data_IF_637217483486
#
_entry.id   IF_637217483486
#
_cell.length_a   1.000
_cell.length_b   1.000
_cell.length_c   1.000
_cell.angle_alpha   90.00
_cell.angle_beta   90.00
_cell.angle_gamma   90.00
#
_symmetry.space_group_name_H-M   'P 1'
#
loop_
_entity.id
_entity.type
_entity.pdbx_description
1 polymer ?
#
# COMPACT_ATOMS: atom_id res chain seq x y z
N UNK A 1 18.98 2.62 -51.24
CA UNK A 1 19.30 2.48 -50.01
C UNK A 1 18.08 2.28 -49.27
N UNK A 2 17.39 1.53 -49.11
CA UNK A 2 16.17 1.25 -48.21
C UNK A 2 16.38 1.35 -46.95
N UNK A 3 16.20 2.02 -45.99
CA UNK A 3 16.38 2.44 -44.48
C UNK A 3 15.32 1.42 -44.15
N UNK A 4 15.29 0.44 -43.19
CA UNK A 4 14.82 -0.31 -42.76
C UNK A 4 14.55 0.70 -41.48
N UNK A 5 13.34 1.22 -40.90
CA UNK A 5 12.83 1.92 -39.90
C UNK A 5 12.68 0.55 -38.87
N UNK A 6 13.34 -0.22 -38.15
CA UNK A 6 13.12 -0.61 -37.40
C UNK A 6 12.16 0.09 -35.93
N UNK A 7 10.64 -0.18 -36.07
CA UNK A 7 10.02 0.41 -35.48
C UNK A 7 10.23 -0.77 -34.07
N UNK A 8 10.85 -0.23 -32.93
CA UNK A 8 10.79 -0.64 -32.03
C UNK A 8 9.05 -1.06 -31.39
N UNK A 9 8.10 -1.51 -31.95
CA UNK A 9 6.79 -2.01 -31.80
C UNK A 9 6.92 -2.45 -30.19
N UNK A 10 6.96 -1.85 -29.04
CA UNK A 10 6.56 -2.60 -27.56
C UNK A 10 5.60 -3.27 -28.32
N UNK A 11 6.09 -4.67 -28.52
CA UNK A 11 4.80 -5.70 -28.54
C UNK A 11 4.15 -5.53 -27.19
N UNK A 12 2.16 -5.54 -27.51
CA UNK A 12 2.02 -5.65 -25.96
C UNK A 12 2.25 -7.07 -25.47
N UNK A 13 2.15 -7.90 -24.43
CA UNK A 13 2.76 -8.66 -24.08
C UNK A 13 1.10 -9.71 -24.94
N UNK A 14 1.75 -10.72 -24.44
CA UNK A 14 0.41 -11.80 -25.11
C UNK A 14 -0.72 -11.85 -24.32
N UNK A 15 -2.01 -12.57 -24.16
CA UNK A 15 -2.84 -12.49 -23.19
C UNK A 15 -2.36 -13.59 -22.45
N UNK A 16 -1.89 -14.60 -22.45
CA UNK A 16 -1.40 -15.68 -21.63
C UNK A 16 -0.89 -14.91 -20.98
N UNK A 17 0.52 -14.16 -21.29
CA UNK A 17 1.50 -13.63 -20.31
C UNK A 17 0.94 -12.68 -19.07
N UNK A 18 -0.45 -12.00 -19.87
CA UNK A 18 -1.20 -11.08 -18.80
C UNK A 18 -1.71 -11.74 -17.89
N UNK A 19 -2.59 -12.61 -17.98
CA UNK A 19 -2.80 -13.77 -17.12
C UNK A 19 -2.17 -14.16 -16.26
N UNK A 20 -0.63 -14.55 -16.70
CA UNK A 20 0.06 -15.37 -15.62
C UNK A 20 0.46 -14.32 -14.59
N UNK A 21 0.54 -13.02 -15.26
CA UNK A 21 1.42 -11.59 -14.16
C UNK A 21 -0.20 -11.61 -13.57
N UNK A 22 -1.15 -11.36 -13.67
CA UNK A 22 -2.15 -11.45 -12.96
C UNK A 22 -2.40 -12.39 -11.89
N UNK A 23 -2.44 -13.44 -12.17
CA UNK A 23 -2.87 -14.39 -10.79
C UNK A 23 -1.61 -14.62 -10.10
N UNK A 24 -0.13 -14.77 -10.84
CA UNK A 24 1.07 -14.55 -9.55
C UNK A 24 1.07 -12.98 -8.90
N UNK A 25 0.46 -12.15 -9.28
CA UNK A 25 0.14 -11.12 -8.74
C UNK A 25 -0.48 -11.35 -7.51
N UNK A 26 -2.07 -11.46 -7.99
CA UNK A 26 -2.64 -11.93 -6.68
C UNK A 26 -2.53 -13.20 -5.51
N UNK A 27 -1.66 -14.37 -6.06
CA UNK A 27 -1.32 -15.14 -5.30
C UNK A 27 -0.79 -14.61 -4.57
N UNK A 28 0.69 -13.84 -5.11
CA UNK A 28 1.99 -13.55 -4.05
C UNK A 28 0.89 -12.68 -3.19
N UNK A 29 0.09 -11.31 -3.21
CA UNK A 29 -0.24 -10.62 -2.57
C UNK A 29 -1.43 -11.40 -1.53
N UNK A 30 -2.18 -12.29 -1.66
CA UNK A 30 -2.70 -13.05 -1.05
C UNK A 30 -1.52 -14.03 0.13
N UNK A 31 -0.43 -14.72 -0.56
CA UNK A 31 0.59 -14.55 0.58
C UNK A 31 0.60 -13.72 1.32
N UNK A 32 1.62 -12.53 1.11
CA UNK A 32 1.77 -11.45 1.40
C UNK A 32 1.04 -11.00 2.86
N UNK A 33 -0.36 -11.47 2.96
CA UNK A 33 -0.77 -11.14 3.85
C UNK A 33 -0.65 -11.93 4.97
N UNK A 34 0.11 -13.22 5.00
CA UNK A 34 0.29 -14.25 5.95
C UNK A 34 1.32 -13.19 6.87
N UNK A 35 2.75 -13.66 6.28
CA UNK A 35 3.64 -12.67 7.31
C UNK A 35 3.11 -11.23 7.83
N UNK A 36 2.52 -10.77 7.57
CA UNK A 36 1.82 -9.12 7.59
C UNK A 36 1.40 -9.85 8.75
N UNK A 37 -0.17 -10.64 8.81
CA UNK A 37 -0.56 -10.95 10.10
C UNK A 37 -0.09 -11.25 11.26
N UNK A 38 1.10 -11.86 11.12
CA UNK A 38 1.97 -12.80 12.10
C UNK A 38 3.00 -11.73 12.62
N UNK A 39 3.30 -10.44 11.76
CA UNK A 39 4.16 -9.31 11.95
C UNK A 39 2.90 -8.26 13.26
N UNK A 40 2.00 -8.35 12.41
CA UNK A 40 0.73 -7.45 13.28
C UNK A 40 0.32 -8.27 14.68
N UNK A 41 0.45 -9.39 14.67
CA UNK A 41 0.32 -9.89 16.25
C UNK A 41 1.62 -9.93 17.14
N UNK A 42 2.66 -10.02 16.53
CA UNK A 42 3.88 -9.65 16.98
C UNK A 42 3.49 -8.27 17.28
N UNK A 43 3.50 -7.15 16.82
CA UNK A 43 3.35 -5.93 16.62
C UNK A 43 2.47 -5.56 18.07
N UNK A 44 1.82 -6.01 18.26
CA UNK A 44 0.54 -5.53 19.34
C UNK A 44 1.09 -6.22 20.66
N UNK A 45 2.11 -6.94 20.90
CA UNK A 45 2.63 -7.63 21.74
C UNK A 45 4.06 -6.52 22.38
N UNK A 46 4.57 -5.94 21.01
CA UNK A 46 5.73 -5.50 21.66
C UNK A 46 5.64 -3.70 22.05
N UNK A 47 6.78 -3.42 22.81
CA UNK A 47 7.04 -2.32 23.43
C UNK A 47 7.62 -1.46 22.43
N UNK A 48 7.20 -0.45 21.54
CA UNK A 48 7.79 0.47 21.15
C UNK A 48 8.44 1.37 21.71
N UNK A 49 8.87 0.97 23.04
CA UNK A 49 9.15 2.30 24.26
C UNK A 49 10.52 3.44 23.33
N UNK A 50 11.21 2.75 22.47
CA UNK A 50 12.18 3.00 21.71
C UNK A 50 12.19 3.78 20.93
N UNK A 51 10.70 4.26 20.32
CA UNK A 51 9.94 5.18 19.53
C UNK A 51 9.51 6.31 20.86
N UNK A 52 9.29 6.37 21.99
CA UNK A 52 9.06 7.44 23.18
C UNK A 52 10.26 7.61 23.50
N UNK A 53 11.37 6.97 23.48
CA UNK A 53 12.79 7.71 24.40
C UNK A 53 13.74 8.26 23.35
N UNK A 54 13.04 8.18 22.01
CA UNK A 54 14.35 8.54 20.38
C UNK A 54 12.99 8.89 19.53
N UNK A 55 12.32 9.42 19.59
CA UNK A 55 11.35 9.51 18.68
C UNK A 55 11.96 10.27 17.58
N UNK A 56 12.74 10.93 17.13
CA UNK A 56 13.30 11.32 15.65
C UNK A 56 14.03 10.04 15.59
N UNK A 57 15.21 9.27 16.17
CA UNK A 57 16.07 8.05 16.02
C UNK A 57 15.28 6.91 15.65
N UNK A 58 14.23 6.88 16.35
CA UNK A 58 12.96 5.78 16.42
C UNK A 58 12.39 5.85 14.74
N UNK A 59 12.35 6.58 14.27
CA UNK A 59 10.90 7.16 12.98
C UNK A 59 12.00 7.06 11.48
N UNK A 60 13.70 7.45 12.03
CA UNK A 60 14.69 7.34 11.09
C UNK A 60 14.85 5.98 11.31
N UNK A 61 15.02 4.99 12.05
CA UNK A 61 15.48 3.67 11.57
C UNK A 61 14.09 2.86 10.71
N UNK A 62 12.75 2.76 11.61
CA UNK A 62 11.63 2.47 10.76
C UNK A 62 11.73 2.90 9.34
N UNK A 63 11.84 3.91 9.01
CA UNK A 63 11.84 4.45 7.57
C UNK A 63 13.21 3.94 6.95
N UNK A 64 14.02 3.69 7.45
CA UNK A 64 15.53 3.01 6.70
C UNK A 64 15.04 1.79 6.58
N UNK A 65 14.28 0.94 7.67
CA UNK A 65 13.97 -0.55 7.43
C UNK A 65 13.10 -0.51 6.31
N UNK A 66 11.69 0.31 6.57
CA UNK A 66 10.97 0.18 5.26
C UNK A 66 11.32 0.26 3.88
N UNK A 67 12.08 1.30 3.81
CA UNK A 67 12.60 1.95 2.34
C UNK A 67 13.93 0.98 2.10
N UNK A 68 14.80 0.39 3.29
CA UNK A 68 15.83 -0.54 2.20
C UNK A 68 15.45 -1.63 2.29
N UNK A 69 14.08 -2.21 3.07
CA UNK A 69 13.65 -3.65 2.37
C UNK A 69 12.54 -3.15 0.96
N UNK A 70 11.86 -2.50 0.91
CA UNK A 70 11.32 -1.80 -0.49
C UNK A 70 12.41 -1.63 -1.62
N UNK A 71 13.52 -1.47 -1.24
CA UNK A 71 14.30 -1.19 -2.20
C UNK A 71 14.92 -2.73 -2.50
N UNK A 72 15.46 -3.55 -1.86
CA UNK A 72 15.82 -5.28 -1.84
C UNK A 72 14.73 -5.38 -2.67
N UNK A 73 13.37 -5.47 -2.36
CA UNK A 73 12.23 -6.02 -3.33
C UNK A 73 12.76 -5.65 -4.56
N UNK A 74 12.66 -4.63 -4.97
CA UNK A 74 12.89 -3.37 -5.94
C UNK A 74 13.97 -4.16 -7.27
N UNK A 75 15.08 -4.30 -6.37
CA UNK A 75 16.74 -4.62 -6.73
C UNK A 75 16.01 -5.97 -7.42
N UNK A 76 15.32 -6.93 -6.86
CA UNK A 76 15.77 -8.41 -6.94
C UNK A 76 14.22 -9.02 -7.65
N UNK A 77 13.57 -8.18 -8.25
CA UNK A 77 12.05 -8.15 -8.64
C UNK A 77 12.25 -9.29 -9.73
N UNK A 78 13.00 -10.18 -10.32
CA UNK A 78 13.47 -10.60 -11.74
C UNK A 78 13.95 -12.35 -10.86
N UNK A 79 13.65 -12.72 -9.30
CA UNK A 79 14.40 -13.38 -9.40
C UNK A 79 13.40 -13.69 -7.88
N UNK A 80 13.46 -15.07 -7.10
CA UNK A 80 12.97 -15.66 -6.37
C UNK A 80 13.49 -14.96 -4.63
N UNK A 81 14.70 -14.50 -4.88
CA UNK A 81 15.05 -13.45 -3.79
C UNK A 81 14.20 -12.04 -3.50
N UNK A 82 13.35 -11.89 -4.66
CA UNK A 82 12.58 -10.55 -4.80
C UNK A 82 10.96 -11.59 -3.91
N UNK A 83 10.58 -12.26 -3.98
CA UNK A 83 9.52 -12.58 -3.31
C UNK A 83 10.29 -12.95 -1.32
N UNK A 84 11.28 -13.42 -1.32
CA UNK A 84 11.61 -13.73 -0.06
C UNK A 84 11.97 -12.14 0.27
N UNK A 85 12.40 -11.15 -0.20
CA UNK A 85 12.63 -9.63 0.04
C UNK A 85 10.89 -9.02 0.11
N UNK A 86 10.05 -9.68 -0.40
CA UNK A 86 8.91 -9.53 -0.21
C UNK A 86 8.20 -9.61 1.06
N UNK A 87 8.53 -11.10 1.42
CA UNK A 87 7.65 -11.17 2.66
C UNK A 87 8.27 -10.94 3.85
N UNK A 88 9.64 -10.49 4.01
CA UNK A 88 10.07 -9.56 4.86
C UNK A 88 9.71 -8.50 4.90
N UNK A 89 9.37 -8.03 3.62
CA UNK A 89 8.79 -6.49 3.87
C UNK A 89 7.13 -6.19 4.41
N UNK A 90 7.01 -6.91 3.97
CA UNK A 90 5.27 -7.30 4.41
C UNK A 90 5.25 -7.96 5.58
N UNK A 91 6.03 -8.23 6.37
CA UNK A 91 5.87 -9.01 7.83
C UNK A 91 6.49 -7.77 9.04
N UNK A 92 7.97 -6.74 8.19
CA UNK A 92 7.98 -5.56 8.96
C UNK A 92 6.92 -4.89 8.75
N UNK A 93 6.10 -4.61 7.68
CA UNK A 93 4.59 -3.81 7.77
C UNK A 93 3.53 -4.01 8.69
N UNK A 94 3.76 -5.42 8.96
CA UNK A 94 2.79 -5.94 10.08
C UNK A 94 3.52 -5.44 11.13
N UNK A 95 4.45 -6.04 11.58
CA UNK A 95 5.51 -5.08 12.81
C UNK A 95 4.47 -3.70 13.07
N UNK A 96 4.78 -3.03 11.97
CA UNK A 96 4.78 -1.28 12.37
C UNK A 96 3.17 -1.04 12.10
N UNK A 97 2.07 -1.99 12.19
CA UNK A 97 1.20 -1.64 12.12
C UNK A 97 0.71 -1.99 13.95
N UNK A 98 1.41 -2.85 14.71
CA UNK A 98 1.55 -2.84 16.20
C UNK A 98 1.42 -1.59 16.75
N UNK A 99 1.36 -0.21 17.32
CA UNK A 99 1.26 0.73 17.91
C UNK A 99 -0.59 1.15 17.36
N UNK A 100 -0.65 1.22 16.17
CA UNK A 100 -2.22 1.61 15.83
C UNK A 100 -2.85 0.64 16.52
N UNK A 101 -3.01 -0.89 15.76
CA UNK A 101 -3.53 -2.09 16.72
C UNK A 101 -4.02 -2.07 18.11
N UNK A 102 -2.44 -1.82 19.02
CA UNK A 102 -2.83 -1.27 20.31
C UNK A 102 -3.50 -0.41 20.81
N UNK A 103 -3.56 0.83 19.87
CA UNK A 103 -3.85 1.92 20.30
C UNK A 103 -5.86 1.70 20.11
N UNK A 104 -5.83 0.81 18.82
CA UNK A 104 -7.52 0.73 18.75
C UNK A 104 -8.08 -0.22 19.80
N UNK A 105 -7.01 -1.40 20.17
CA UNK A 105 -7.83 -2.01 21.29
C UNK A 105 -7.63 -1.62 22.32
N UNK A 106 -7.63 -0.60 22.67
CA UNK A 106 -7.92 0.69 23.97
C UNK A 106 -9.10 0.52 24.25
N UNK A 107 -9.47 1.01 22.62
CA UNK A 107 -10.84 1.66 22.64
C UNK A 107 -12.31 0.73 22.67
N UNK A 108 -13.16 0.77 23.22
CA UNK A 108 -14.14 0.05 23.58
C UNK A 108 -14.79 -0.65 22.06
N UNK A 109 -14.85 -1.89 21.88
CA UNK A 109 -15.41 -2.20 20.93
C UNK A 109 -13.95 -2.46 19.42
N UNK A 110 -12.99 -2.13 20.06
CA UNK A 110 -11.83 -1.47 19.08
C UNK A 110 -11.48 -2.72 17.97
N UNK A 111 -11.45 -4.00 18.47
CA UNK A 111 -11.30 -5.32 17.60
C UNK A 111 -12.73 -5.19 16.40
N UNK A 112 -13.83 -4.76 16.78
CA UNK A 112 -14.87 -4.38 15.65
C UNK A 112 -14.45 -3.20 15.28
N UNK A 113 -13.94 -2.24 15.29
CA UNK A 113 -13.63 -1.23 14.30
C UNK A 113 -12.41 -1.31 13.09
N UNK A 114 -11.25 -2.42 13.99
CA UNK A 114 -10.05 -3.27 12.94
C UNK A 114 -11.24 -3.88 11.94
N UNK A 115 -12.15 -5.05 12.14
CA UNK A 115 -12.81 -5.84 11.38
C UNK A 115 -13.34 -4.97 10.29
N UNK A 116 -13.71 -4.08 10.89
CA UNK A 116 -14.90 -2.86 9.89
C UNK A 116 -13.80 -2.47 8.95
N UNK A 117 -12.80 -1.76 9.13
CA UNK A 117 -11.58 -1.21 8.75
C UNK A 117 -11.13 -2.13 7.26
N UNK A 118 -11.09 -3.60 8.00
CA UNK A 118 -10.58 -4.50 7.08
C UNK A 118 -11.52 -4.62 6.03
N UNK A 119 -13.08 -4.73 6.83
CA UNK A 119 -14.25 -4.99 5.16
C UNK A 119 -14.08 -4.12 4.34
N UNK A 120 -13.82 -2.85 5.02
CA UNK A 120 -14.11 -2.09 3.99
C UNK A 120 -12.72 -1.97 3.04
N UNK A 121 -11.39 -2.28 3.67
CA UNK A 121 -10.52 -2.23 2.67
C UNK A 121 -10.68 -3.17 2.00
N UNK A 122 -11.53 -4.08 2.05
CA UNK A 122 -11.65 -5.32 0.82
C UNK A 122 -12.35 -5.32 -0.15
N UNK A 123 -13.64 -4.58 0.57
CA UNK A 123 -14.96 -4.09 -0.66
C UNK A 123 -13.74 -2.82 -1.42
N UNK A 124 -13.00 -1.84 -0.87
CA UNK A 124 -13.10 -1.03 -1.79
C UNK A 124 -11.76 -1.48 -2.81
N UNK A 125 -10.78 -2.20 -2.63
CA UNK A 125 -10.08 -3.40 -3.25
C UNK A 125 -11.07 -4.51 -4.62
N UNK A 126 -11.88 -4.97 -4.12
CA UNK A 126 -13.04 -5.73 -4.91
C UNK A 126 -13.39 -4.63 -6.18
N UNK A 127 -14.14 -3.37 -5.62
CA UNK A 127 -14.20 -2.41 -6.46
C UNK A 127 -13.75 -2.14 -6.88
N UNK A 128 -12.54 -1.37 -6.90
CA UNK A 128 -11.26 -1.00 -7.72
C UNK A 128 -10.86 -1.84 -8.72
N UNK A 129 -10.50 -3.38 -8.31
CA UNK A 129 -10.13 -4.29 -9.44
C UNK A 129 -11.04 -4.37 -10.09
N UNK A 130 -12.08 -4.51 -9.49
CA UNK A 130 -13.27 -4.99 -10.79
C UNK A 130 -13.77 -3.60 -11.75
N UNK A 131 -13.40 -2.57 -11.31
CA UNK A 131 -13.71 -1.45 -12.41
C UNK A 131 -12.20 -1.25 -13.11
N UNK A 132 -10.89 -1.78 -12.63
CA UNK A 132 -10.07 -1.74 -13.53
C UNK A 132 -9.71 -3.20 -14.92
N UNK A 133 -10.68 -4.19 -14.65
CA UNK A 133 -10.87 -5.00 -15.96
C UNK A 133 -11.88 -4.61 -16.83
N UNK A 134 -12.54 -3.25 -16.43
CA UNK A 134 -13.75 -3.09 -17.37
C UNK A 134 -13.82 -1.71 -17.78
N UNK A 135 -12.44 -1.07 -17.59
CA UNK A 135 -11.82 0.33 -18.43
C UNK A 135 -11.33 -0.37 -19.37
N UNK A 136 -11.62 0.13 -20.79
CA UNK A 136 -10.34 -0.03 -21.93
C UNK A 136 -9.54 1.08 -22.24
N UNK A 137 -10.13 2.11 -21.96
CA UNK A 137 -9.06 3.16 -21.97
C UNK A 137 -7.63 3.40 -21.16
N UNK A 138 -6.50 3.69 -22.12
CA UNK A 138 -5.26 4.15 -21.22
C UNK A 138 -5.98 5.18 -19.56
N UNK A 139 -4.62 5.17 -18.93
CA UNK A 139 -4.84 5.54 -17.97
C UNK A 139 -3.71 6.29 -17.46
N UNK A 140 -2.92 7.03 -18.50
CA UNK A 140 -1.65 7.47 -18.68
C UNK A 140 -2.16 8.80 -18.14
N UNK A 141 -3.58 9.42 -17.55
CA UNK A 141 -3.45 10.33 -17.33
C UNK A 141 -3.44 10.11 -15.59
N UNK A 142 -3.97 9.24 -15.49
CA UNK A 142 -4.29 8.77 -14.15
C UNK A 142 -3.00 8.48 -12.90
N UNK A 143 -1.42 7.97 -14.45
CA UNK A 143 -0.76 7.85 -13.62
C UNK A 143 0.12 9.35 -13.12
N UNK A 144 -0.05 10.20 -13.83
CA UNK A 144 0.73 11.34 -13.60
C UNK A 144 -0.33 12.23 -12.45
N UNK A 145 -1.36 12.06 -12.37
CA UNK A 145 -2.59 12.37 -11.37
C UNK A 145 -1.72 11.69 -10.05
N UNK A 146 -1.44 10.72 -9.84
CA UNK A 146 -1.19 9.71 -8.65
C UNK A 146 0.82 10.38 -8.42
N UNK A 147 1.44 10.60 -9.55
CA UNK A 147 2.20 11.46 -9.16
C UNK A 147 2.77 12.28 -8.51
N UNK A 148 1.93 13.06 -9.01
CA UNK A 148 1.88 14.29 -8.45
C UNK A 148 0.91 14.68 -7.18
N UNK A 149 0.08 13.76 -6.65
CA UNK A 149 -0.93 13.28 -5.41
C UNK A 149 0.45 12.75 -4.61
N UNK A 150 1.17 11.60 -4.90
CA UNK A 150 1.91 11.32 -4.06
C UNK A 150 3.15 12.46 -3.41
N UNK A 151 3.26 13.56 -4.53
CA UNK A 151 4.37 14.46 -4.12
C UNK A 151 3.55 15.22 -2.69
N UNK A 152 2.51 15.65 -2.97
CA UNK A 152 1.50 16.70 -2.23
C UNK A 152 1.08 16.10 -0.96
N UNK A 153 0.74 14.60 -0.79
CA UNK A 153 0.72 13.66 0.35
C UNK A 153 1.54 13.40 1.24
N UNK A 154 3.12 13.82 0.41
CA UNK A 154 4.44 13.65 1.28
C UNK A 154 4.53 15.03 1.62
N UNK A 155 4.33 16.28 1.15
CA UNK A 155 4.63 17.45 1.63
C UNK A 155 3.50 17.69 2.80
N UNK A 156 2.33 16.99 2.74
CA UNK A 156 1.20 17.26 3.79
C UNK A 156 1.92 16.66 5.14
N UNK A 157 2.37 15.25 4.52
CA UNK A 157 2.98 14.62 6.31
C UNK A 157 3.77 15.49 6.67
N UNK A 158 4.28 16.07 5.95
CA UNK A 158 5.64 17.00 6.58
C UNK A 158 4.83 17.97 7.15
N UNK A 159 4.40 18.86 6.53
CA UNK A 159 3.74 19.91 7.07
C UNK A 159 2.73 19.54 8.21
N UNK A 160 2.45 18.32 8.38
CA UNK A 160 1.73 18.03 9.95
C UNK A 160 2.87 17.78 10.90
N UNK A 161 3.81 17.19 10.50
CA UNK A 161 4.66 16.64 11.65
C UNK A 161 5.05 18.36 12.47
N UNK A 162 5.07 19.43 11.69
CA UNK A 162 5.41 20.76 11.99
C UNK A 162 4.06 21.29 12.66
N UNK A 163 2.77 21.48 12.31
CA UNK A 163 1.87 21.90 12.35
C UNK A 163 0.85 21.02 13.41
N UNK A 164 1.44 19.89 13.55
CA UNK A 164 0.13 18.92 14.90
C UNK A 164 -0.91 19.09 14.72
N UNK A 165 -1.74 19.76 13.61
CA UNK A 165 -3.07 19.70 13.82
C UNK A 165 -3.80 18.87 13.44
N UNK A 166 -5.10 18.11 14.61
CA UNK A 166 -5.43 16.87 14.08
C UNK A 166 -6.60 16.64 13.36
N UNK A 167 -7.08 18.24 12.49
CA UNK A 167 -7.93 17.98 11.92
C UNK A 167 -7.10 18.37 10.60
N UNK A 168 -6.01 18.45 10.15
CA UNK A 168 -5.33 18.64 8.74
C UNK A 168 -4.60 16.43 8.84
N UNK A 169 -4.17 16.38 10.35
CA UNK A 169 -4.37 15.47 9.80
C UNK A 169 -4.89 13.39 9.33
N UNK A 170 -6.59 14.20 9.58
CA UNK A 170 -7.81 13.20 9.25
C UNK A 170 -8.42 13.45 7.73
N UNK A 171 -7.78 15.36 7.40
CA UNK A 171 -7.75 15.32 5.91
C UNK A 171 -7.19 14.55 5.12
N UNK A 172 -5.72 14.09 5.65
CA UNK A 172 -4.46 13.42 4.77
C UNK A 172 -4.91 12.12 5.07
N UNK A 173 -5.47 11.51 5.89
CA UNK A 173 -5.88 10.47 5.90
C UNK A 173 -7.23 9.80 4.75
N UNK A 174 -8.15 11.04 4.50
CA UNK A 174 -9.52 10.67 3.93
C UNK A 174 -8.55 10.90 2.36
N UNK A 175 -7.64 11.49 2.18
CA UNK A 175 -6.24 11.97 1.02
C UNK A 175 -5.51 10.79 0.99
N UNK A 176 -5.69 9.87 1.31
CA UNK A 176 -4.98 8.84 1.36
C UNK A 176 -5.46 7.61 1.13
N UNK A 177 -6.85 7.51 1.45
CA UNK A 177 -8.00 6.56 1.04
C UNK A 177 -8.20 6.90 -0.31
N UNK A 178 -8.68 8.10 -0.59
CA UNK A 178 -8.67 8.22 -2.03
C UNK A 178 -7.49 7.75 -2.78
N UNK A 179 -6.71 8.02 -2.33
CA UNK A 179 -5.07 8.10 -3.39
C UNK A 179 -4.78 6.64 -3.36
N UNK A 180 -5.08 5.84 -2.38
CA UNK A 180 -4.65 4.22 -2.94
C UNK A 180 -6.00 3.40 -3.25
N UNK A 181 -6.64 4.21 -3.18
CA UNK A 181 -7.96 3.36 -4.49
C UNK A 181 -7.80 3.58 -5.72
N UNK A 182 -6.82 4.71 -6.21
CA UNK A 182 -6.97 5.08 -7.50
C UNK A 182 -5.67 4.61 -7.85
N UNK A 183 -4.84 4.69 -6.69
CA UNK A 183 -3.65 3.35 -6.85
C UNK A 183 -3.62 2.23 -7.12
N UNK A 184 -4.43 1.44 -6.55
CA UNK A 184 -5.15 -0.26 -6.90
C UNK A 184 -5.92 -0.10 -7.95
N UNK A 185 -7.05 0.99 -8.49
CA UNK A 185 -7.66 1.03 -9.62
C UNK A 185 -6.15 1.19 -10.94
N UNK A 186 -5.20 1.70 -10.87
CA UNK A 186 -4.43 1.79 -11.42
C UNK A 186 -3.21 1.08 -12.19
N UNK A 187 -2.87 0.51 -10.86
CA UNK A 187 -1.85 -0.58 -10.55
C UNK A 187 -2.57 -2.07 -11.37
N UNK A 188 -3.58 -2.50 -10.98
CA UNK A 188 -4.89 -3.43 -11.18
C UNK A 188 -4.55 -3.14 -12.97
N UNK A 189 -5.16 -2.28 -13.39
CA UNK A 189 -5.49 -1.64 -14.43
C UNK A 189 -4.11 -2.03 -15.75
N UNK A 190 -3.01 -1.63 -15.23
CA UNK A 190 -1.34 -1.66 -15.65
C UNK A 190 -1.10 -3.38 -16.00
N UNK A 191 -1.38 -4.29 -14.65
CA UNK A 191 -0.89 -5.80 -15.01
C UNK A 191 -2.24 -6.13 -16.21
N UNK A 192 -3.64 -5.54 -16.32
CA UNK A 192 -4.26 -5.79 -17.13
C UNK A 192 -4.21 -5.93 -18.57
N UNK A 193 -3.50 -4.60 -18.95
CA UNK A 193 -3.22 -4.06 -20.01
C UNK A 193 -2.17 -4.41 -20.20
N UNK A 194 -1.34 -5.36 -19.56
CA UNK A 194 0.67 -5.45 -20.04
C UNK A 194 1.38 -4.26 -19.79
N UNK A 195 1.02 -3.26 -19.14
CA UNK A 195 1.89 -2.01 -18.80
C UNK A 195 2.86 -2.48 -17.65
N UNK A 196 2.52 -3.17 -16.67
CA UNK A 196 3.43 -4.41 -15.81
C UNK A 196 3.26 -5.86 -15.89
N UNK A 197 4.56 -5.87 -16.24
CA UNK A 197 4.87 -7.34 -16.70
C UNK A 197 5.36 -8.13 -15.59
N UNK A 198 5.96 -7.38 -14.66
CA UNK A 198 6.37 -7.82 -13.24
C UNK A 198 5.27 -7.75 -12.28
N UNK A 199 5.36 -9.46 -11.65
CA UNK A 199 4.26 -9.54 -10.88
C UNK A 199 4.71 -9.51 -9.07
N UNK A 200 5.83 -9.50 -9.01
CA UNK A 200 6.75 -8.93 -7.60
C UNK A 200 6.45 -7.76 -7.59
N UNK A 201 6.74 -6.70 -8.25
CA UNK A 201 6.38 -5.48 -8.79
C UNK A 201 5.00 -4.79 -8.58
N UNK A 202 4.16 -5.71 -9.44
CA UNK A 202 2.81 -5.22 -8.98
C UNK A 202 2.17 -5.49 -7.85
N UNK A 203 2.77 -6.88 -7.00
CA UNK A 203 2.21 -7.05 -5.88
C UNK A 203 2.64 -5.99 -5.06
N UNK A 204 3.97 -5.67 -4.82
CA UNK A 204 4.12 -4.66 -3.58
C UNK A 204 3.69 -3.39 -4.00
N UNK A 205 3.41 -2.86 -5.19
CA UNK A 205 2.70 -1.74 -5.33
C UNK A 205 1.40 -1.70 -3.98
N UNK A 206 0.75 -2.84 -4.64
CA UNK A 206 -0.95 -3.30 -4.22
C UNK A 206 -0.47 -3.15 -3.11
N UNK A 207 0.14 -3.66 -2.36
CA UNK A 207 0.03 -4.37 -1.18
C UNK A 207 0.36 -2.78 -0.30
N UNK A 208 1.52 -2.11 -0.56
CA UNK A 208 1.49 -0.93 0.16
C UNK A 208 0.18 -0.06 -0.37
N UNK A 209 -0.56 -0.23 -1.36
CA UNK A 209 -2.09 0.74 -1.23
C UNK A 209 -3.11 -0.07 -0.54
N UNK A 210 -2.90 -0.80 -0.02
CA UNK A 210 -4.11 -1.91 0.57
C UNK A 210 -3.79 -1.46 2.15
N UNK A 211 -2.00 -1.46 2.40
CA UNK A 211 -1.88 -1.11 3.57
C UNK A 211 -2.26 0.23 4.04
N UNK A 212 -1.65 1.46 3.31
CA UNK A 212 -2.02 2.43 3.14
C UNK A 212 -3.50 2.68 3.67
N UNK A 213 -4.15 2.09 2.52
CA UNK A 213 -6.21 2.03 2.67
C UNK A 213 -6.78 1.92 4.09
N UNK A 214 -5.92 0.43 4.31
CA UNK A 214 -6.41 -0.20 5.76
C UNK A 214 -6.19 0.78 6.99
N UNK A 215 -4.96 1.44 7.23
CA UNK A 215 -4.04 2.34 7.81
C UNK A 215 -5.09 3.08 8.28
N UNK A 216 -5.36 3.82 7.08
CA UNK A 216 -5.91 5.61 6.80
C UNK A 216 -7.45 5.22 7.53
N UNK A 217 -8.07 3.91 6.71
CA UNK A 217 -9.12 3.92 7.59
C UNK A 217 -9.60 3.96 8.60
N UNK A 218 -9.11 2.94 8.97
CA UNK A 218 -8.59 2.17 10.48
C UNK A 218 -8.63 3.93 11.49
N UNK A 219 -7.65 4.90 10.94
CA UNK A 219 -7.59 6.21 11.81
C UNK A 219 -8.42 6.67 11.70
N UNK A 220 -9.21 6.38 10.44
CA UNK A 220 -10.89 7.75 10.72
C UNK A 220 -11.94 7.10 11.59
N UNK A 221 -11.99 6.10 11.78
CA UNK A 221 -13.11 5.02 12.34
C UNK A 221 -12.39 5.49 13.90
N UNK A 222 -11.54 5.30 14.42
CA UNK A 222 -11.27 5.55 15.34
C UNK A 222 -11.26 6.90 15.55
N UNK A 223 -11.21 8.20 15.51
CA UNK A 223 -10.90 9.40 15.24
C UNK A 223 -12.78 9.26 15.62
N UNK A 224 -13.74 8.71 14.34
CA UNK A 224 -15.05 9.21 14.50
C UNK A 224 -15.53 8.44 15.98
N UNK A 225 -15.34 7.35 15.83
CA UNK A 225 -15.70 6.82 17.20
C UNK A 225 -15.13 7.42 18.79
N UNK A 226 -14.47 8.22 18.50
CA UNK A 226 -14.00 9.14 20.05
C UNK A 226 -14.56 10.07 20.19
N UNK A 227 -15.29 10.84 18.95
CA UNK A 227 -15.90 11.99 18.81
C UNK A 227 -17.45 11.67 19.45
N UNK A 228 -17.90 10.59 19.51
CA UNK A 228 -19.50 10.41 19.78
C UNK A 228 -19.66 10.75 21.37
N UNK A 229 -18.77 10.87 22.42
CA UNK A 229 -18.58 10.64 23.49
C UNK A 229 -18.36 12.22 24.21
N UNK A 230 -18.66 13.41 23.36
CA UNK A 230 -18.29 14.86 24.01
C UNK A 230 -19.77 15.06 23.90
#
# INVERSE_FOLDING_TARGET
MSYQYNAYQTAVPSAEIRHKVLRNTYLLLALSLIPTAIGALIGINMSFMFLAKSPIMGTILLLAAMYGLMFMVVRNKESFAGIVWLMAFTFVMGLLLGPLLQFALRVPNGASLILLAALLTSAVFLVMSAIAFTVKKEMNFLGNFLTVGAVVLFIAIIANIFLRMPGLYLMICGAFVIFSSLMILWQVHQVVRGGETNYISATLTLYISIYNLFTSLLQIILALSGNDRR
#
